data_IF_613566358853
#
_entry.id   IF_613566358853
#
_cell.length_a   1.000
_cell.length_b   1.000
_cell.length_c   1.000
_cell.angle_alpha   90.00
_cell.angle_beta   90.00
_cell.angle_gamma   90.00
#
_symmetry.space_group_name_H-M   'P 1'
#
loop_
_entity.id
_entity.type
_entity.pdbx_description
1 polymer ?
#
# COMPACT_ATOMS: atom_id res chain seq x y z
N UNK A 1 20.18 18.48 -22.91
CA UNK A 1 19.74 18.51 -21.49
C UNK A 1 21.01 17.41 -21.07
N UNK A 2 21.50 18.39 -19.57
CA UNK A 2 22.86 17.65 -19.06
C UNK A 2 22.34 16.32 -18.39
N UNK A 3 23.16 14.75 -19.01
CA UNK A 3 22.12 13.98 -17.83
C UNK A 3 22.30 13.66 -16.68
N UNK A 4 22.43 14.89 -15.79
CA UNK A 4 22.81 15.04 -14.51
C UNK A 4 21.26 14.73 -13.69
N UNK A 5 21.20 13.38 -12.90
CA UNK A 5 20.05 13.25 -11.96
C UNK A 5 19.72 14.69 -11.19
N UNK A 6 18.32 14.84 -11.45
CA UNK A 6 17.23 16.13 -10.82
C UNK A 6 17.59 14.87 -9.22
N UNK A 7 17.83 15.59 -7.77
CA UNK A 7 17.87 14.92 -6.59
C UNK A 7 16.17 15.85 -6.43
N UNK A 8 15.46 14.78 -5.67
CA UNK A 8 13.94 15.30 -5.35
C UNK A 8 14.45 14.90 -3.82
N UNK A 9 14.96 14.20 -3.96
CA UNK A 9 15.05 13.14 -2.26
C UNK A 9 16.83 12.63 -2.22
N UNK A 10 17.07 12.98 -1.00
CA UNK A 10 18.73 12.64 -0.27
C UNK A 10 18.12 11.35 0.30
N UNK A 11 18.04 9.89 0.76
CA UNK A 11 18.27 9.31 1.35
C UNK A 11 19.28 9.29 2.63
N UNK A 12 19.07 8.12 3.48
CA UNK A 12 20.26 8.34 4.34
C UNK A 12 21.51 7.35 4.02
N UNK A 13 22.94 7.76 4.11
CA UNK A 13 23.71 7.28 4.46
C UNK A 13 23.89 5.76 4.68
N UNK A 14 24.45 5.10 4.11
CA UNK A 14 24.62 3.72 4.44
C UNK A 14 24.70 3.15 5.42
N UNK A 15 25.88 3.92 5.47
CA UNK A 15 26.54 3.99 7.65
C UNK A 15 25.21 4.18 8.66
N UNK A 16 24.51 5.12 8.32
CA UNK A 16 23.26 5.50 9.11
C UNK A 16 21.89 4.61 9.07
N UNK A 17 21.69 3.64 7.82
CA UNK A 17 20.83 3.05 8.09
C UNK A 17 20.26 1.93 9.27
N UNK A 18 21.58 1.37 9.41
CA UNK A 18 21.27 0.49 10.62
C UNK A 18 21.20 0.94 11.95
N UNK A 19 21.71 2.24 12.67
CA UNK A 19 21.12 2.68 13.96
C UNK A 19 19.79 3.52 14.12
N UNK A 20 19.20 4.06 12.23
CA UNK A 20 18.34 4.71 12.25
C UNK A 20 17.06 3.65 12.08
N UNK A 21 17.15 2.59 11.37
CA UNK A 21 15.91 1.41 11.69
C UNK A 21 15.61 1.27 13.01
N UNK A 22 17.16 1.08 13.52
CA UNK A 22 17.47 0.36 15.13
C UNK A 22 16.66 1.55 16.38
N UNK A 23 16.48 2.82 15.70
CA UNK A 23 15.60 4.39 16.48
C UNK A 23 14.53 3.93 16.42
N UNK A 24 13.67 3.68 15.12
CA UNK A 24 12.50 3.51 14.86
C UNK A 24 12.09 2.33 15.62
N UNK A 25 12.58 0.88 15.65
CA UNK A 25 12.06 0.21 16.21
C UNK A 25 11.81 0.32 17.88
N UNK A 26 13.03 1.10 18.54
CA UNK A 26 13.20 1.91 20.31
C UNK A 26 12.10 2.55 20.13
N UNK A 27 11.56 3.37 19.13
CA UNK A 27 10.18 4.30 19.29
C UNK A 27 9.26 3.60 19.33
N UNK A 28 8.72 2.74 18.45
CA UNK A 28 7.68 1.55 18.40
C UNK A 28 7.51 1.34 19.72
N UNK A 29 8.48 0.49 19.90
CA UNK A 29 8.41 -0.53 21.66
C UNK A 29 7.91 0.70 22.65
N UNK A 30 8.67 1.89 22.63
CA UNK A 30 8.68 2.78 23.59
C UNK A 30 6.96 3.71 23.80
N UNK A 31 6.50 3.57 22.79
CA UNK A 31 5.19 4.44 21.97
C UNK A 31 4.20 3.61 22.01
N UNK A 32 4.41 2.51 22.22
CA UNK A 32 3.53 0.91 22.31
C UNK A 32 2.07 1.50 22.60
N UNK A 33 2.16 1.24 24.21
CA UNK A 33 0.90 1.60 24.46
C UNK A 33 0.57 2.66 25.49
N UNK A 34 0.99 4.18 25.09
CA UNK A 34 1.42 5.28 25.52
C UNK A 34 1.10 6.03 24.52
N UNK A 35 1.07 6.18 23.19
CA UNK A 35 0.87 6.93 22.23
C UNK A 35 -0.63 6.73 21.38
N UNK A 36 -1.24 7.59 20.87
CA UNK A 36 -2.10 7.47 19.64
C UNK A 36 -1.87 6.62 18.71
N UNK A 37 -2.59 5.29 18.24
CA UNK A 37 -2.26 4.61 16.84
C UNK A 37 -1.72 4.99 15.65
N UNK A 38 -2.34 5.96 15.01
CA UNK A 38 -2.45 6.43 13.79
C UNK A 38 -0.74 7.56 13.56
N UNK A 39 -0.77 8.60 15.17
CA UNK A 39 0.33 8.92 15.37
C UNK A 39 1.42 8.49 15.22
N UNK A 40 1.82 6.92 16.09
CA UNK A 40 2.87 6.39 15.72
C UNK A 40 3.20 5.08 14.50
N UNK A 41 1.74 4.92 14.00
CA UNK A 41 2.09 4.05 12.73
C UNK A 41 2.77 5.56 11.61
N UNK A 42 2.25 6.43 11.41
CA UNK A 42 2.86 7.94 11.06
C UNK A 42 4.46 7.54 11.25
N UNK A 43 4.38 7.80 12.72
CA UNK A 43 5.71 7.96 12.76
C UNK A 43 7.13 6.95 12.46
N UNK A 44 6.39 5.50 12.64
CA UNK A 44 7.42 4.85 12.39
C UNK A 44 7.83 4.01 10.80
N UNK A 45 6.04 4.62 10.22
CA UNK A 45 6.27 3.99 8.52
C UNK A 45 6.90 5.27 7.86
N UNK A 46 6.57 6.36 8.07
CA UNK A 46 6.96 7.60 6.91
C UNK A 46 8.87 8.16 7.88
N UNK A 47 9.03 7.66 9.16
CA UNK A 47 10.54 7.47 9.12
C UNK A 47 11.28 6.59 8.49
N UNK A 48 10.74 5.15 8.40
CA UNK A 48 11.13 3.90 7.75
C UNK A 48 11.25 4.57 6.35
N UNK A 49 10.03 5.30 5.13
CA UNK A 49 10.38 5.45 4.28
C UNK A 49 11.30 6.63 3.66
N UNK A 50 11.51 7.42 4.68
CA UNK A 50 12.71 8.43 4.45
C UNK A 50 13.85 8.12 4.72
N UNK A 51 14.17 7.16 5.55
CA UNK A 51 15.36 6.61 5.82
C UNK A 51 15.87 6.15 4.54
N UNK A 52 14.62 4.84 4.03
CA UNK A 52 14.77 4.45 2.59
C UNK A 52 15.69 3.01 2.41
N UNK A 53 15.63 2.22 3.87
CA UNK A 53 17.15 1.39 3.94
C UNK A 53 17.49 0.45 3.11
N UNK A 54 15.88 -0.10 1.90
CA UNK A 54 16.64 -1.02 0.77
C UNK A 54 16.60 -0.38 -0.52
N UNK A 55 17.38 -1.02 -1.49
CA UNK A 55 17.33 -0.67 -2.62
C UNK A 55 15.96 -0.90 -3.73
N UNK A 56 15.28 -1.65 -3.43
CA UNK A 56 13.85 -1.81 -3.71
C UNK A 56 12.79 -1.81 -2.21
N UNK A 57 11.43 -2.18 -2.48
CA UNK A 57 10.34 -2.50 -1.67
C UNK A 57 10.08 -1.41 -0.57
N UNK A 58 10.87 -0.18 -0.13
CA UNK A 58 10.38 0.40 1.12
C UNK A 58 8.98 1.31 1.08
N UNK A 59 8.55 1.60 -0.61
CA UNK A 59 7.15 1.46 -0.74
C UNK A 59 6.01 0.57 -0.21
N UNK A 60 6.51 -0.60 -0.34
CA UNK A 60 5.47 -1.84 0.15
C UNK A 60 5.89 -2.08 1.62
N UNK A 61 7.25 -1.61 1.94
CA UNK A 61 7.43 -2.16 3.82
C UNK A 61 6.23 -1.04 4.35
N UNK A 62 6.70 0.22 4.02
CA UNK A 62 5.79 1.61 4.67
C UNK A 62 4.61 1.42 4.51
N UNK A 63 3.77 1.00 3.57
CA UNK A 63 2.26 0.76 3.56
C UNK A 63 2.14 -0.47 4.50
N UNK A 64 3.15 -1.69 4.32
CA UNK A 64 2.41 -2.90 5.32
C UNK A 64 2.94 -2.49 6.86
N UNK A 65 4.07 -1.52 7.20
CA UNK A 65 4.20 -1.12 8.26
C UNK A 65 2.88 -0.28 9.23
N UNK A 66 2.12 0.61 8.17
CA UNK A 66 1.25 1.58 8.48
C UNK A 66 -0.26 0.39 9.61
N UNK A 67 -0.36 -0.59 8.23
CA UNK A 67 -1.56 -1.63 8.67
C UNK A 67 -0.67 -2.30 10.02
N UNK A 68 0.20 -2.39 10.05
CA UNK A 68 0.65 -3.68 10.96
C UNK A 68 0.47 -3.07 12.29
N UNK A 69 1.06 -1.69 12.56
CA UNK A 69 0.60 -1.10 13.81
C UNK A 69 -0.87 -0.62 14.14
N UNK A 70 -1.43 0.22 12.82
CA UNK A 70 -3.00 -0.23 13.34
C UNK A 70 -3.79 -1.33 13.45
N UNK A 71 -3.26 -2.35 13.12
CA UNK A 71 -3.88 -3.77 13.77
C UNK A 71 -3.40 -4.51 14.71
N UNK A 72 -2.10 -4.16 15.04
CA UNK A 72 -1.25 -4.22 16.39
C UNK A 72 -2.15 -3.92 17.80
N UNK A 73 -2.15 -2.75 17.44
CA UNK A 73 -2.69 -2.55 18.49
C UNK A 73 -4.35 -2.19 18.52
N UNK A 74 -5.27 -3.31 17.59
CA UNK A 74 -6.81 -2.93 18.00
C UNK A 74 -7.39 -1.77 17.39
N UNK A 75 -6.99 -0.77 16.39
CA UNK A 75 -7.60 0.15 15.72
C UNK A 75 -8.35 -0.15 14.49
N UNK A 76 -8.10 -1.88 13.83
CA UNK A 76 -8.72 -2.16 12.74
C UNK A 76 -9.61 -3.48 14.01
N UNK A 77 -11.22 -3.57 13.61
CA UNK A 77 -12.06 -4.64 14.10
C UNK A 77 -11.27 -5.98 13.70
N UNK A 78 -11.31 -7.00 14.50
CA UNK A 78 -11.14 -7.91 14.09
C UNK A 78 -11.39 -9.14 12.93
N UNK A 79 -10.38 -9.25 12.19
CA UNK A 79 -10.62 -9.64 11.12
C UNK A 79 -10.84 -9.33 10.18
N UNK A 80 -10.84 -7.50 10.08
CA UNK A 80 -10.97 -6.50 8.88
C UNK A 80 -9.68 -6.22 8.50
N UNK A 81 -9.45 -6.21 7.55
CA UNK A 81 -8.50 -5.42 6.67
C UNK A 81 -8.58 -4.00 6.49
N UNK A 82 -8.31 -2.90 7.42
CA UNK A 82 -8.58 -1.64 7.38
C UNK A 82 -8.28 -0.75 6.13
N UNK A 83 -8.67 -0.52 5.12
CA UNK A 83 -8.29 -0.28 3.64
C UNK A 83 -7.38 1.33 3.89
N UNK A 84 -6.92 1.01 4.37
CA UNK A 84 -6.09 2.93 4.66
C UNK A 84 -5.34 3.56 3.08
N UNK A 85 -4.55 1.89 3.00
CA UNK A 85 -3.47 2.25 1.51
C UNK A 85 -4.55 2.54 0.36
N UNK A 86 -5.96 1.93 0.09
CA UNK A 86 -7.16 2.84 -0.72
C UNK A 86 -7.22 4.00 -0.96
N UNK A 87 -7.31 4.65 0.60
CA UNK A 87 -7.28 5.98 0.95
C UNK A 87 -6.01 7.01 1.00
N UNK A 88 -4.90 6.41 0.83
CA UNK A 88 -3.66 6.84 0.53
C UNK A 88 -3.71 6.90 -0.99
N UNK A 89 -4.21 5.72 -1.74
CA UNK A 89 -4.22 5.89 -3.08
C UNK A 89 -5.17 7.08 -3.92
N UNK A 90 -5.96 6.46 -3.35
CA UNK A 90 -7.18 7.98 -3.59
C UNK A 90 -6.61 9.46 -3.63
N UNK A 91 -5.57 9.51 -2.69
CA UNK A 91 -4.53 10.58 -2.06
C UNK A 91 -3.30 10.48 -2.91
N UNK A 92 -3.18 10.10 -3.88
CA UNK A 92 -1.70 9.83 -4.08
C UNK A 92 -0.93 10.97 -4.62
N UNK A 93 -1.72 12.14 -4.81
CA UNK A 93 -1.10 13.59 -4.89
C UNK A 93 -0.68 14.12 -3.67
N UNK A 94 -1.43 14.09 -2.95
CA UNK A 94 -1.11 14.66 -1.67
C UNK A 94 0.04 14.09 -1.13
N UNK A 95 -0.18 12.61 -1.29
CA UNK A 95 1.02 11.61 -0.44
C UNK A 95 2.43 12.25 -0.65
N UNK A 96 2.49 12.18 -2.36
CA UNK A 96 3.61 12.69 -2.69
C UNK A 96 4.42 14.20 -2.67
N UNK A 97 3.36 15.09 -2.32
CA UNK A 97 3.72 16.54 -2.01
C UNK A 97 3.94 16.58 -0.30
N UNK A 98 3.24 15.33 0.54
CA UNK A 98 4.04 15.34 1.91
C UNK A 98 5.08 14.75 2.29
N UNK A 99 5.65 13.46 1.40
CA UNK A 99 6.98 13.14 1.27
C UNK A 99 7.69 14.04 0.52
N UNK A 100 7.50 15.54 -0.62
CA UNK A 100 8.67 15.83 -0.43
C UNK A 100 8.71 17.05 0.29
N UNK A 101 7.85 17.63 0.43
CA UNK A 101 7.82 18.92 1.86
C UNK A 101 8.64 18.83 2.74
N UNK A 102 9.12 17.55 3.26
CA UNK A 102 10.24 17.50 4.36
C UNK A 102 11.29 17.13 3.15
N UNK A 103 11.67 16.11 2.25
CA UNK A 103 12.88 15.68 1.65
C UNK A 103 13.22 17.12 1.20
N UNK A 104 12.52 18.08 0.38
CA UNK A 104 12.75 19.64 0.01
C UNK A 104 12.92 20.23 1.01
N UNK A 105 12.73 20.94 2.59
CA UNK A 105 13.70 21.08 3.33
C UNK A 105 14.74 20.83 3.58
N UNK A 106 15.22 19.93 3.78
CA UNK A 106 16.59 18.95 4.04
C UNK A 106 17.65 19.09 3.05
N UNK A 107 17.24 19.25 1.86
CA UNK A 107 17.80 18.87 0.78
C UNK A 107 18.76 20.23 0.26
N UNK A 108 18.76 21.39 0.46
CA UNK A 108 19.70 22.36 0.83
C UNK A 108 20.74 22.45 2.19
N UNK A 109 20.89 21.64 2.96
CA UNK A 109 21.64 20.79 3.75
C UNK A 109 22.35 19.89 3.54
N UNK A 110 22.09 19.28 2.17
CA UNK A 110 22.94 17.98 1.83
C UNK A 110 23.64 17.92 1.03
N UNK A 111 25.03 18.29 0.86
CA UNK A 111 26.10 18.44 -0.30
C UNK A 111 26.18 16.26 -0.77
N UNK A 112 26.11 16.68 -1.67
CA UNK A 112 26.00 15.13 -2.44
C UNK A 112 26.82 14.97 -4.05
N UNK A 113 27.34 14.26 -4.70
CA UNK A 113 27.86 14.10 -6.34
C UNK A 113 27.04 12.44 -6.32
N UNK A 114 27.59 12.72 -7.93
CA UNK A 114 26.79 11.59 -8.77
C UNK A 114 27.81 10.40 -8.82
N UNK A 115 27.39 9.29 -8.67
CA UNK A 115 28.56 8.48 -8.65
C UNK A 115 28.64 7.86 -9.96
N UNK A 116 29.38 6.71 -10.49
CA UNK A 116 29.61 6.52 -11.75
C UNK A 116 28.01 5.43 -12.30
N UNK A 117 27.59 4.95 -11.79
CA UNK A 117 25.94 4.73 -11.72
C UNK A 117 25.07 5.36 -11.88
N UNK A 118 25.19 7.05 -11.60
CA UNK A 118 24.26 7.52 -11.96
C UNK A 118 23.32 7.86 -10.70
N UNK A 119 23.95 7.45 -9.46
CA UNK A 119 23.19 7.60 -8.15
C UNK A 119 24.17 8.35 -7.43
N UNK A 120 23.46 8.99 -6.34
CA UNK A 120 24.10 9.48 -5.71
C UNK A 120 24.87 9.64 -4.24
N UNK A 121 26.09 9.97 -4.15
CA UNK A 121 26.85 9.67 -2.47
C UNK A 121 26.65 11.08 -2.11
N UNK A 122 26.01 10.55 -0.99
CA UNK A 122 26.00 12.26 0.21
C UNK A 122 27.21 11.96 0.91
N UNK A 123 27.62 13.40 1.36
CA UNK A 123 28.66 13.60 1.61
C UNK A 123 28.48 14.29 3.29
N UNK A 124 27.14 14.92 3.25
CA UNK A 124 27.27 15.30 4.68
C UNK A 124 26.82 14.18 5.76
N UNK A 125 27.11 14.62 6.71
CA UNK A 125 26.35 13.63 7.80
C UNK A 125 24.82 13.85 7.85
N UNK A 126 24.15 13.03 7.62
CA UNK A 126 22.64 13.22 7.45
C UNK A 126 21.76 12.91 8.58
N UNK A 127 22.18 11.57 9.29
CA UNK A 127 21.44 10.69 10.61
C UNK A 127 20.57 11.57 11.20
N UNK A 128 20.92 12.85 11.60
CA UNK A 128 19.95 13.70 12.82
C UNK A 128 18.92 14.21 11.84
N UNK A 129 18.57 14.22 10.51
CA UNK A 129 17.92 14.94 9.86
C UNK A 129 16.32 13.86 9.84
N UNK A 130 17.11 12.69 9.76
CA UNK A 130 16.11 11.37 9.66
C UNK A 130 15.89 10.65 11.34
N UNK A 131 17.08 11.33 12.28
CA UNK A 131 16.41 10.68 13.65
C UNK A 131 15.41 11.35 14.46
N UNK A 132 15.28 12.78 13.71
CA UNK A 132 15.03 13.75 14.51
C UNK A 132 13.36 14.42 13.49
N UNK A 133 13.17 13.77 12.86
CA UNK A 133 12.24 14.36 12.00
C UNK A 133 11.07 14.70 12.11
N UNK A 134 10.34 15.80 11.60
CA UNK A 134 8.93 16.23 12.30
C UNK A 134 7.65 15.38 11.35
N UNK A 135 7.08 14.68 12.65
CA UNK A 135 5.58 13.50 11.96
C UNK A 135 4.46 14.15 12.09
N UNK A 136 4.21 15.85 11.65
CA UNK A 136 3.15 16.13 12.00
C UNK A 136 2.50 16.23 10.84
N UNK A 137 2.92 16.88 9.51
CA UNK A 137 2.71 16.60 8.19
C UNK A 137 2.20 15.05 7.73
N UNK A 138 3.02 14.07 7.62
CA UNK A 138 2.67 12.57 7.88
C UNK A 138 1.71 12.22 8.41
N UNK A 139 1.37 12.97 9.85
CA UNK A 139 0.30 12.19 10.69
C UNK A 139 -1.41 12.62 10.45
N UNK A 140 -1.11 14.16 9.67
CA UNK A 140 -2.37 14.90 9.17
C UNK A 140 -2.70 14.09 7.98
N UNK A 141 -2.13 13.70 7.34
CA UNK A 141 -2.01 12.65 6.16
C UNK A 141 -2.77 11.83 6.55
N UNK A 142 -1.96 10.91 7.32
CA UNK A 142 -2.47 9.48 7.97
C UNK A 142 -4.01 9.69 8.31
N UNK A 143 -4.37 10.70 9.25
CA UNK A 143 -5.67 11.22 9.47
C UNK A 143 -6.61 11.02 8.70
N UNK A 144 -6.10 11.64 7.64
CA UNK A 144 -7.46 12.08 6.70
C UNK A 144 -7.51 10.44 5.80
N UNK A 145 -6.42 10.04 5.58
CA UNK A 145 -6.84 8.59 4.91
C UNK A 145 -7.61 7.55 5.82
N UNK A 146 -7.21 7.88 6.87
CA UNK A 146 -8.47 7.10 8.26
C UNK A 146 -9.86 7.74 8.29
N UNK A 147 -9.71 8.80 7.85
CA UNK A 147 -11.33 9.55 7.71
C UNK A 147 -11.89 9.22 6.87
N UNK A 148 -11.10 9.04 5.72
CA UNK A 148 -12.20 8.32 4.39
C UNK A 148 -11.86 7.25 4.50
N UNK A 149 -11.54 6.50 5.14
CA UNK A 149 -11.30 4.95 5.04
C UNK A 149 -12.69 4.10 6.32
N UNK A 150 -13.16 5.65 6.61
CA UNK A 150 -14.04 5.30 7.92
C UNK A 150 -15.81 5.74 7.18
N UNK A 151 -15.48 6.94 6.39
CA UNK A 151 -16.26 7.72 6.05
C UNK A 151 -16.87 6.94 4.90
N UNK A 152 -16.14 6.49 3.56
CA UNK A 152 -16.32 5.78 2.48
C UNK A 152 -15.41 4.41 2.17
N UNK A 153 -14.51 4.05 3.38
CA UNK A 153 -14.00 2.31 2.29
C UNK A 153 -14.87 1.62 3.41
N UNK A 154 -15.52 1.60 4.27
CA UNK A 154 -15.85 0.59 4.75
C UNK A 154 -17.16 -0.13 4.03
N UNK A 155 -18.05 0.58 3.35
CA UNK A 155 -19.24 0.48 2.69
C UNK A 155 -18.44 -0.64 1.32
N UNK A 156 -17.62 0.03 1.01
CA UNK A 156 -17.05 -0.53 -0.35
C UNK A 156 -15.99 -2.08 -0.16
N UNK A 157 -15.66 -2.19 0.85
CA UNK A 157 -14.98 -3.22 1.62
C UNK A 157 -15.77 -4.30 1.99
N UNK A 158 -17.03 -3.76 3.10
CA UNK A 158 -17.64 -4.66 3.27
C UNK A 158 -18.81 -4.99 1.53
N UNK A 159 -19.10 -4.52 1.19
CA UNK A 159 -19.70 -4.48 -0.25
C UNK A 159 -19.02 -5.78 -1.48
N UNK A 160 -17.63 -5.33 -0.83
CA UNK A 160 -16.92 -6.09 -1.83
C UNK A 160 -16.50 -7.94 -0.69
N UNK A 161 -16.26 -7.56 0.25
CA UNK A 161 -16.22 -8.71 0.92
C UNK A 161 -17.72 -9.59 0.51
N UNK A 162 -19.10 -9.58 -0.02
CA UNK A 162 -19.83 -10.18 0.16
C UNK A 162 -20.19 -10.30 -1.28
N UNK A 163 -19.71 -9.53 -2.02
CA UNK A 163 -19.80 -9.63 -3.20
C UNK A 163 -18.95 -11.16 -3.93
N UNK A 164 -17.84 -11.10 -3.11
CA UNK A 164 -16.45 -12.13 -3.25
C UNK A 164 -16.83 -13.43 -2.84
N UNK A 165 -17.41 -13.16 -1.52
CA UNK A 165 -18.23 -14.62 -1.01
C UNK A 165 -19.52 -14.90 -1.44
N UNK A 166 -20.13 -14.54 -2.01
CA UNK A 166 -21.52 -14.99 -3.44
C UNK A 166 -20.50 -15.44 -4.75
N UNK A 167 -19.56 -15.05 -5.02
CA UNK A 167 -18.66 -14.99 -5.74
C UNK A 167 -17.84 -16.55 -5.91
N UNK A 168 -17.15 -16.88 -4.55
CA UNK A 168 -17.10 -18.13 -4.29
C UNK A 168 -17.94 -19.26 -4.09
N UNK A 169 -19.37 -18.82 -3.54
CA UNK A 169 -20.47 -19.82 -3.24
C UNK A 169 -21.03 -20.37 -5.02
N UNK A 170 -20.88 -19.34 -5.53
CA UNK A 170 -21.54 -19.36 -6.99
C UNK A 170 -20.38 -20.43 -7.83
N UNK A 171 -19.14 -20.01 -8.03
CA UNK A 171 -18.25 -21.22 -7.95
C UNK A 171 -18.02 -22.44 -7.97
N UNK A 172 -18.60 -22.94 -6.31
CA UNK A 172 -18.36 -23.96 -5.95
C UNK A 172 -19.49 -24.98 -6.67
N UNK A 173 -20.82 -24.13 -7.14
CA UNK A 173 -21.87 -24.57 -7.65
C UNK A 173 -21.23 -25.60 -9.53
N UNK A 174 -20.57 -24.62 -9.55
CA UNK A 174 -19.72 -25.47 -10.90
C UNK A 174 -18.44 -26.14 -10.93
N UNK A 175 -18.26 -26.68 -9.27
CA UNK A 175 -17.01 -27.86 -9.03
C UNK A 175 -16.19 -27.51 -8.08
N UNK A 176 -15.20 -28.28 -7.76
CA UNK A 176 -14.24 -27.75 -7.00
C UNK A 176 -13.17 -27.26 -7.55
N UNK A 177 -12.74 -26.33 -7.26
CA UNK A 177 -11.96 -25.59 -7.56
C UNK A 177 -10.75 -25.31 -6.28
N UNK A 178 -9.05 -25.05 -7.08
CA UNK A 178 -8.28 -24.45 -5.66
C UNK A 178 -8.54 -23.36 -5.47
N UNK A 179 -8.23 -22.87 -4.58
CA UNK A 179 -8.68 -21.52 -3.90
C UNK A 179 -7.41 -20.45 -4.60
N UNK A 180 -6.21 -21.06 -4.89
CA UNK A 180 -5.22 -20.47 -5.47
C UNK A 180 -5.97 -19.85 -6.87
N UNK A 181 -6.48 -20.61 -7.77
CA UNK A 181 -7.36 -20.74 -8.82
C UNK A 181 -8.43 -19.93 -8.98
N UNK A 182 -9.17 -20.08 -7.85
CA UNK A 182 -10.38 -19.09 -7.39
C UNK A 182 -10.04 -17.64 -7.59
N UNK A 183 -8.66 -17.50 -6.66
CA UNK A 183 -8.32 -16.06 -6.62
C UNK A 183 -7.23 -15.54 -8.17
N UNK A 184 -7.05 -16.19 -9.06
CA UNK A 184 -6.30 -15.95 -9.88
C UNK A 184 -7.31 -15.38 -10.84
N UNK A 185 -8.17 -16.41 -10.89
CA UNK A 185 -10.02 -15.73 -11.53
C UNK A 185 -10.38 -14.93 -11.60
N UNK A 186 -10.54 -14.55 -10.25
CA UNK A 186 -11.15 -13.58 -9.59
C UNK A 186 -10.16 -12.27 -10.42
N UNK A 187 -9.04 -12.24 -10.07
CA UNK A 187 -8.59 -11.12 -10.16
C UNK A 187 -8.41 -10.63 -12.06
N UNK A 188 -8.01 -11.66 -13.01
CA UNK A 188 -8.53 -11.37 -14.26
C UNK A 188 -9.75 -11.04 -14.61
N UNK A 189 -10.78 -11.37 -13.94
CA UNK A 189 -12.06 -11.21 -13.81
C UNK A 189 -12.03 -9.47 -13.72
N UNK A 190 -11.57 -9.27 -12.48
CA UNK A 190 -11.53 -7.46 -12.03
C UNK A 190 -11.01 -7.13 -12.83
N UNK A 191 -9.48 -7.34 -13.42
CA UNK A 191 -8.94 -6.46 -14.39
C UNK A 191 -9.57 -6.09 -15.15
N UNK A 192 -10.32 -7.09 -15.67
CA UNK A 192 -11.29 -6.64 -17.51
C UNK A 192 -12.57 -7.04 -17.35
N UNK A 193 -12.83 -6.35 -16.14
CA UNK A 193 -14.63 -5.34 -16.00
C UNK A 193 -15.18 -7.11 -16.17
N UNK A 194 -15.18 -7.75 -15.74
CA UNK A 194 -15.46 -9.23 -15.38
C UNK A 194 -15.91 -10.18 -16.68
N UNK A 195 -14.75 -9.91 -17.26
CA UNK A 195 -14.41 -11.00 -18.90
C UNK A 195 -13.18 -10.96 -18.51
N UNK A 196 -12.80 -12.85 -19.77
CA UNK A 196 -11.82 -12.98 -19.25
C UNK A 196 -11.14 -12.88 -20.79
N UNK A 197 -9.43 -12.39 -21.00
CA UNK A 197 -9.29 -12.24 -22.18
C UNK A 197 -8.38 -13.42 -23.03
N UNK A 198 -8.70 -13.62 -24.81
CA UNK A 198 -8.48 -14.71 -25.20
C UNK A 198 -6.82 -15.59 -24.98
N UNK A 199 -6.02 -14.33 -24.55
CA UNK A 199 -4.57 -14.63 -24.25
C UNK A 199 -4.74 -15.81 -22.33
N UNK A 200 -5.26 -15.25 -21.19
CA UNK A 200 -5.88 -15.56 -20.19
C UNK A 200 -6.69 -16.66 -20.26
N UNK A 201 -7.69 -17.07 -21.37
CA UNK A 201 -7.97 -18.65 -21.87
C UNK A 201 -7.18 -19.26 -22.31
N UNK A 202 -6.31 -19.43 -23.08
CA UNK A 202 -5.68 -19.97 -23.94
C UNK A 202 -4.21 -20.82 -23.34
N UNK A 203 -4.56 -19.73 -21.72
CA UNK A 203 -2.89 -19.94 -21.08
C UNK A 203 -2.93 -20.46 -19.57
N UNK A 204 -3.32 -19.55 -19.23
CA UNK A 204 -3.75 -19.43 -17.48
C UNK A 204 -4.84 -20.38 -17.19
N UNK A 205 -6.09 -20.62 -18.28
CA UNK A 205 -7.56 -21.16 -17.76
C UNK A 205 -7.30 -22.41 -19.06
N UNK A 206 -7.01 -23.09 -19.92
CA UNK A 206 -6.90 -23.46 -21.02
C UNK A 206 -8.04 -25.24 -20.75
N UNK A 207 -7.75 -24.79 -19.50
CA UNK A 207 -8.51 -26.72 -19.14
C UNK A 207 -10.12 -26.46 -18.70
N UNK A 208 -10.57 -24.52 -18.68
CA UNK A 208 -11.88 -24.56 -18.66
C UNK A 208 -12.01 -24.35 -20.11
N UNK A 209 -14.08 -25.17 -19.97
CA UNK A 209 -14.28 -25.37 -21.67
C UNK A 209 -14.63 -23.48 -21.45
N UNK A 210 -15.31 -23.25 -23.10
CA UNK A 210 -15.92 -22.11 -23.18
C UNK A 210 -16.91 -21.33 -22.64
N UNK A 211 -17.52 -22.94 -22.56
CA UNK A 211 -19.00 -22.61 -21.63
C UNK A 211 -18.87 -22.47 -20.27
N UNK A 212 -18.07 -23.05 -19.39
CA UNK A 212 -17.47 -23.07 -18.13
C UNK A 212 -17.47 -21.80 -18.11
N UNK A 213 -15.87 -21.08 -18.76
CA UNK A 213 -15.74 -19.36 -19.03
C UNK A 213 -16.97 -18.39 -18.92
N UNK A 214 -17.64 -19.00 -19.69
CA UNK A 214 -19.27 -17.97 -19.83
C UNK A 214 -19.78 -18.00 -18.36
N UNK A 215 -20.14 -19.30 -17.93
CA UNK A 215 -21.26 -19.40 -16.64
C UNK A 215 -20.18 -18.75 -15.72
N UNK A 216 -18.97 -18.38 -15.63
CA UNK A 216 -17.79 -17.59 -14.54
C UNK A 216 -17.73 -16.73 -14.52
N UNK A 217 -18.22 -15.55 -15.64
CA UNK A 217 -17.77 -14.58 -16.18
C UNK A 217 -19.77 -14.09 -15.56
N UNK A 218 -20.59 -14.67 -15.82
CA UNK A 218 -22.06 -14.41 -15.49
C UNK A 218 -22.14 -14.92 -14.15
N UNK A 219 -21.42 -15.45 -13.19
CA UNK A 219 -21.76 -15.79 -11.84
C UNK A 219 -20.81 -14.21 -11.67
N UNK A 220 -19.50 -13.75 -11.71
CA UNK A 220 -19.01 -12.72 -11.51
C UNK A 220 -20.06 -11.64 -11.83
N UNK A 221 -20.86 -11.43 -12.74
CA UNK A 221 -21.52 -10.33 -13.07
C UNK A 221 -22.73 -10.39 -12.24
N UNK A 222 -23.49 -11.70 -11.90
CA UNK A 222 -24.28 -11.30 -10.33
C UNK A 222 -23.57 -11.50 -9.55
N UNK A 223 -22.63 -11.52 -8.88
CA UNK A 223 -22.32 -11.16 -7.37
C UNK A 223 -21.68 -9.74 -7.77
N UNK A 224 -21.08 -8.99 -8.66
CA UNK A 224 -20.56 -7.22 -8.75
C UNK A 224 -20.72 -6.76 -9.72
N UNK A 225 -21.85 -6.98 -10.09
CA UNK A 225 -22.81 -6.04 -10.93
C UNK A 225 -23.86 -5.66 -9.72
N UNK A 226 -23.80 -3.87 -9.82
CA UNK A 226 -24.75 -2.95 -9.46
C UNK A 226 -26.29 -3.88 -9.36
N UNK A 227 -27.10 -3.92 -7.61
CA UNK A 227 -28.38 -3.83 -8.08
C UNK A 227 -29.01 -3.33 -9.36
N UNK A 228 -29.82 -4.03 -10.13
CA UNK A 228 -30.62 -4.12 -10.57
C UNK A 228 -32.04 -3.59 -9.94
N UNK A 229 -32.46 -2.47 -9.84
CA UNK A 229 -33.55 -2.18 -8.68
C UNK A 229 -34.21 -2.88 -8.57
N UNK A 230 -34.16 -3.09 -6.99
CA UNK A 230 -35.64 -3.54 -6.11
C UNK A 230 -36.17 -2.38 -5.30
N UNK A 231 -36.93 -1.75 -6.13
CA UNK A 231 -37.85 -0.78 -5.11
C UNK A 231 -37.33 -0.05 -4.61
#
# INVERSE_FOLDING_TARGET
>A
MTGFPIVEHASSRSEDVIPLVEGILAYEQRTRDSFDPVVSAASVAFGFVQVHPFSDGNGRIHRYLIHHILAQRGFNPPGIIFPVSHAMLKRAQEYQRVLRAYSSSILPFIEWTVTPDYNIHVLTETADYYRYFDATEYTLFLYRCVQDTIEDGFEQEVSHIIAYDRFQAGLQRLGEMPDRSVQLLYQFLRQHNGTLSKRAEGKEFKELSVQMIKEIEAIYAEAFGTGSSLE
#
